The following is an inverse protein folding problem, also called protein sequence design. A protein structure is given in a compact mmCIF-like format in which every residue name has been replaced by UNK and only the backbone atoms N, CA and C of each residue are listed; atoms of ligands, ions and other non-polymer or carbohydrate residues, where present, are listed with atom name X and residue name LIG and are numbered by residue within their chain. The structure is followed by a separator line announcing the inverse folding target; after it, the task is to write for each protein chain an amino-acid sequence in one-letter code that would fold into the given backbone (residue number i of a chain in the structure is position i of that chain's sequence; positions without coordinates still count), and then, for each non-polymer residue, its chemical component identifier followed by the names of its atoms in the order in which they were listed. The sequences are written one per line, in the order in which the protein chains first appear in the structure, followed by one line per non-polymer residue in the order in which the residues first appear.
data_IF_950379175569
#
_entry.id   IF_950379175569
#
_cell.length_a   1.000
_cell.length_b   1.000
_cell.length_c   1.000
_cell.angle_alpha   90.00
_cell.angle_beta   90.00
_cell.angle_gamma   90.00
#
_symmetry.space_group_name_H-M   'P 1'
#
loop_
_entity.id
_entity.type
_entity.pdbx_description
1 polymer ?
#
# COMPACT_ATOMS: atom_id res chain seq x y z
N UNK A 1 -14.82 -60.38 -33.66
CA UNK A 1 -13.77 -58.62 -34.36
C UNK A 1 -15.32 -57.47 -34.21
N UNK A 2 -16.23 -57.47 -34.78
CA UNK A 2 -17.20 -56.52 -34.77
C UNK A 2 -17.95 -55.86 -33.76
N UNK A 3 -17.53 -56.10 -32.40
CA UNK A 3 -17.93 -56.16 -30.79
C UNK A 3 -17.15 -55.29 -30.54
N UNK A 4 -16.00 -55.10 -30.45
CA UNK A 4 -14.81 -54.58 -30.20
C UNK A 4 -14.80 -53.29 -30.61
N UNK A 5 -14.99 -53.14 -32.08
CA UNK A 5 -14.95 -51.98 -32.66
C UNK A 5 -16.25 -51.04 -32.68
N UNK A 6 -17.75 -51.75 -32.09
CA UNK A 6 -18.59 -50.83 -31.77
C UNK A 6 -18.26 -50.00 -30.42
N UNK A 7 -17.44 -50.90 -29.07
CA UNK A 7 -16.86 -50.22 -28.30
C UNK A 7 -16.17 -49.03 -28.33
N UNK A 8 -15.28 -49.55 -29.12
CA UNK A 8 -14.02 -48.08 -29.38
C UNK A 8 -14.64 -47.25 -29.61
N UNK A 9 -15.08 -47.05 -30.82
CA UNK A 9 -16.52 -46.12 -31.41
C UNK A 9 -17.04 -45.37 -30.32
N UNK A 10 -17.69 -45.97 -29.01
CA UNK A 10 -18.46 -45.25 -28.42
C UNK A 10 -17.27 -44.32 -27.08
N UNK A 11 -16.41 -44.89 -26.95
CA UNK A 11 -15.17 -44.70 -25.97
C UNK A 11 -15.11 -43.27 -26.72
N UNK A 12 -14.45 -43.56 -28.41
CA UNK A 12 -13.74 -42.03 -28.65
C UNK A 12 -15.55 -40.97 -28.95
N UNK A 13 -16.55 -41.56 -28.86
CA UNK A 13 -17.51 -40.38 -28.49
C UNK A 13 -17.96 -40.50 -27.53
N UNK A 14 -17.31 -40.83 -26.53
CA UNK A 14 -17.76 -40.05 -24.99
C UNK A 14 -16.27 -39.22 -24.70
N UNK A 15 -14.81 -39.34 -25.34
CA UNK A 15 -13.94 -38.81 -25.25
C UNK A 15 -13.65 -37.45 -25.57
N UNK A 16 -14.49 -37.06 -27.16
CA UNK A 16 -14.83 -36.56 -27.59
C UNK A 16 -15.75 -35.24 -26.92
N UNK A 17 -17.06 -35.85 -26.61
CA UNK A 17 -17.93 -35.09 -25.74
C UNK A 17 -17.74 -34.56 -24.59
N UNK A 18 -16.49 -35.34 -23.75
CA UNK A 18 -15.81 -34.80 -22.67
C UNK A 18 -14.96 -33.63 -23.03
N UNK A 19 -14.16 -33.83 -24.06
CA UNK A 19 -13.25 -32.82 -24.59
C UNK A 19 -14.18 -31.07 -24.93
N UNK A 20 -15.50 -31.07 -25.62
CA UNK A 20 -15.92 -30.29 -26.00
C UNK A 20 -16.68 -29.92 -24.25
N UNK A 21 -16.37 -30.16 -23.76
CA UNK A 21 -17.72 -29.46 -22.08
C UNK A 21 -16.60 -29.24 -21.57
N UNK A 22 -15.27 -29.83 -21.63
CA UNK A 22 -13.93 -28.93 -21.04
C UNK A 22 -14.14 -27.37 -21.81
N UNK A 23 -13.71 -27.71 -23.12
CA UNK A 23 -13.84 -26.48 -23.82
C UNK A 23 -14.65 -25.29 -23.31
N UNK A 24 -15.94 -25.95 -23.26
CA UNK A 24 -17.21 -24.75 -23.11
C UNK A 24 -16.54 -24.60 -21.05
N UNK A 25 -16.70 -24.97 -20.29
CA UNK A 25 -16.18 -24.74 -19.00
C UNK A 25 -15.18 -23.69 -18.98
N UNK A 26 -14.26 -23.66 -19.96
CA UNK A 26 -12.86 -22.77 -19.70
C UNK A 26 -13.50 -21.87 -19.47
N UNK A 27 -13.27 -20.66 -18.17
CA UNK A 27 -13.76 -19.22 -17.86
C UNK A 27 -13.20 -18.35 -18.60
N UNK A 28 -14.02 -17.79 -19.22
CA UNK A 28 -13.47 -16.58 -20.11
C UNK A 28 -12.80 -15.83 -19.55
N UNK A 29 -11.11 -15.39 -20.03
CA UNK A 29 -10.67 -14.39 -18.78
C UNK A 29 -11.91 -12.66 -19.14
N UNK A 30 -12.07 -12.58 -18.04
CA UNK A 30 -12.93 -11.45 -18.47
C UNK A 30 -11.87 -10.15 -18.74
N UNK A 31 -11.80 -9.56 -19.63
CA UNK A 31 -10.99 -8.56 -20.29
C UNK A 31 -10.42 -7.94 -18.63
N UNK A 32 -9.49 -7.40 -17.90
CA UNK A 32 -9.32 -6.88 -16.90
C UNK A 32 -10.02 -5.53 -17.29
N UNK A 33 -10.73 -4.84 -16.94
CA UNK A 33 -11.88 -3.78 -16.95
C UNK A 33 -10.52 -3.26 -15.95
N UNK A 34 -9.72 -2.13 -16.90
CA UNK A 34 -8.84 -0.94 -16.87
C UNK A 34 -9.24 -0.44 -15.86
N UNK A 35 -9.90 -0.01 -14.56
CA UNK A 35 -10.02 0.58 -13.26
C UNK A 35 -9.37 1.87 -13.82
N UNK A 36 -10.00 2.77 -14.36
CA UNK A 36 -9.78 4.59 -14.15
C UNK A 36 -8.74 4.96 -13.35
N UNK A 37 -7.67 4.81 -13.45
CA UNK A 37 -6.55 5.36 -13.18
C UNK A 37 -7.23 6.06 -11.82
N UNK A 38 -7.58 5.60 -10.36
CA UNK A 38 -8.17 6.47 -9.20
C UNK A 38 -7.40 7.52 -8.98
N UNK A 39 -8.27 8.74 -9.43
CA UNK A 39 -7.74 9.80 -9.26
C UNK A 39 -7.03 10.23 -8.10
N UNK A 40 -5.97 10.27 -7.39
CA UNK A 40 -5.57 10.23 -6.28
C UNK A 40 -6.16 11.67 -5.54
N UNK A 41 -7.58 11.43 -4.58
CA UNK A 41 -8.19 12.50 -4.14
C UNK A 41 -7.47 12.94 -3.14
N UNK A 42 -6.42 12.58 -2.54
CA UNK A 42 -5.24 13.42 -1.63
C UNK A 42 -3.77 13.39 -2.59
N UNK A 43 -3.21 15.00 -2.86
CA UNK A 43 -2.08 15.16 -2.97
C UNK A 43 -1.22 15.39 -2.76
N UNK A 44 0.13 14.83 -2.21
CA UNK A 44 1.01 15.73 -1.56
C UNK A 44 1.78 16.42 -2.21
N UNK A 45 1.90 18.08 -1.32
CA UNK A 45 3.38 18.87 -2.54
C UNK A 45 4.68 18.33 -2.35
N UNK A 46 5.05 17.23 -2.03
CA UNK A 46 6.30 15.95 -2.21
C UNK A 46 6.01 14.98 -1.55
N UNK A 47 6.60 13.78 -2.14
CA UNK A 47 6.22 12.28 -1.51
C UNK A 47 7.73 11.66 -1.38
N UNK A 48 8.97 12.22 -1.29
CA UNK A 48 9.86 11.93 -1.76
C UNK A 48 10.75 12.75 -0.72
N UNK A 49 11.60 12.07 0.25
CA UNK A 49 12.51 13.12 1.16
C UNK A 49 13.35 12.34 1.28
N UNK A 50 14.96 12.78 1.27
CA UNK A 50 16.25 12.05 1.47
C UNK A 50 16.94 12.78 2.34
N UNK A 51 16.68 11.98 3.90
CA UNK A 51 17.78 12.68 4.84
C UNK A 51 18.96 12.96 4.50
N UNK A 52 19.74 11.97 3.31
CA UNK A 52 21.48 12.30 3.27
C UNK A 52 21.78 10.95 4.18
N UNK A 53 23.18 11.58 4.83
CA UNK A 53 23.88 10.45 5.61
C UNK A 53 23.60 10.95 6.87
N UNK A 54 23.18 10.44 7.65
CA UNK A 54 22.58 10.07 9.02
C UNK A 54 23.43 9.12 9.98
N UNK A 55 23.67 9.60 11.20
CA UNK A 55 24.21 8.73 12.69
C UNK A 55 23.19 8.23 13.32
N UNK A 56 23.26 6.75 13.70
CA UNK A 56 22.69 6.13 14.87
C UNK A 56 22.62 6.75 16.12
N UNK A 57 24.61 7.64 16.24
CA UNK A 57 24.66 8.26 17.79
C UNK A 57 23.64 9.26 17.66
N UNK A 58 23.22 10.00 16.70
CA UNK A 58 22.53 11.78 16.71
C UNK A 58 20.85 11.20 16.76
N UNK A 59 20.43 9.89 16.89
CA UNK A 59 19.40 9.65 17.29
C UNK A 59 18.14 9.71 16.23
N UNK A 60 16.79 9.84 16.42
CA UNK A 60 15.60 10.20 15.59
C UNK A 60 15.62 11.38 14.67
N UNK A 61 15.32 11.01 13.55
CA UNK A 61 15.31 12.00 12.63
C UNK A 61 14.12 12.27 12.13
N UNK A 62 13.27 13.01 11.60
CA UNK A 62 11.99 13.65 10.92
C UNK A 62 11.64 14.55 9.90
N UNK A 63 10.61 14.05 9.37
CA UNK A 63 10.04 15.22 8.29
C UNK A 63 8.77 15.39 8.03
N UNK A 64 7.87 16.33 7.81
CA UNK A 64 6.66 16.62 7.49
C UNK A 64 6.17 16.87 6.43
N UNK A 65 5.55 15.83 5.61
CA UNK A 65 4.66 15.72 4.02
C UNK A 65 3.79 16.48 4.75
N UNK A 66 3.43 17.54 3.47
CA UNK A 66 1.83 18.42 3.44
C UNK A 66 0.85 17.76 2.11
N UNK A 67 -0.05 17.10 2.76
CA UNK A 67 -0.79 16.31 1.90
C UNK A 67 -2.26 17.14 2.41
N UNK A 68 -2.97 17.23 0.83
CA UNK A 68 -3.82 18.14 0.54
C UNK A 68 -5.12 17.17 -0.16
N UNK A 69 -6.61 17.50 0.46
CA UNK A 69 -7.44 17.47 -0.16
C UNK A 69 -7.99 18.19 -1.89
N UNK A 70 -7.56 17.82 -2.98
CA UNK A 70 -7.62 18.05 -3.80
C UNK A 70 -8.85 17.59 -4.64
N UNK A 71 -9.83 16.84 -4.35
CA UNK A 71 -10.70 16.55 -4.51
C UNK A 71 -11.90 17.34 -4.75
N UNK A 72 -13.15 17.26 -5.17
CA UNK A 72 -14.16 17.95 -5.34
C UNK A 72 -15.09 17.59 -3.90
N UNK A 73 -14.58 16.49 -3.30
CA UNK A 73 -15.56 16.21 -1.70
C UNK A 73 -14.48 16.26 -0.60
N UNK A 74 -15.22 15.90 0.39
CA UNK A 74 -14.59 15.34 1.85
C UNK A 74 -14.38 14.27 1.93
N UNK A 75 -13.25 13.73 2.10
CA UNK A 75 -12.16 12.47 2.49
C UNK A 75 -12.33 11.77 3.82
N UNK A 76 -12.51 11.00 3.92
CA UNK A 76 -11.95 10.61 5.16
C UNK A 76 -11.08 9.29 4.92
N UNK A 77 -9.71 9.95 5.48
CA UNK A 77 -8.41 9.03 5.85
C UNK A 77 -8.84 7.78 6.58
N UNK A 78 -8.53 6.93 6.18
CA UNK A 78 -9.30 5.68 7.33
C UNK A 78 -7.84 5.08 7.91
N UNK A 79 -6.84 4.85 7.05
CA UNK A 79 -5.88 4.57 7.96
C UNK A 79 -4.74 5.52 7.08
N UNK A 80 -3.43 5.31 8.02
CA UNK A 80 -2.12 5.55 8.37
C UNK A 80 -1.14 4.37 8.63
N UNK A 81 -0.56 3.94 7.55
CA UNK A 81 0.46 2.93 7.93
C UNK A 81 2.08 2.78 7.60
N UNK A 82 2.93 2.17 7.90
CA UNK A 82 4.15 1.84 7.64
C UNK A 82 4.82 0.60 7.07
N UNK A 83 5.82 0.63 5.89
CA UNK A 83 6.79 -0.35 5.81
C UNK A 83 7.05 -1.08 6.66
N UNK A 84 7.83 -0.09 7.69
CA UNK A 84 9.09 -1.11 8.63
C UNK A 84 8.34 -0.47 10.05
N UNK A 85 8.94 -1.39 11.42
CA UNK A 85 8.77 -1.00 12.23
C UNK A 85 10.03 0.34 13.19
N UNK A 86 10.62 0.40 12.37
CA UNK A 86 11.85 1.57 12.20
C UNK A 86 10.87 3.09 12.20
N UNK A 87 9.92 2.98 11.65
CA UNK A 87 9.25 4.22 10.88
C UNK A 87 7.88 4.41 11.88
N UNK A 88 7.99 5.66 12.35
CA UNK A 88 6.19 6.29 13.07
C UNK A 88 5.38 7.52 11.74
N UNK A 89 5.07 7.23 11.90
CA UNK A 89 3.90 8.37 11.19
C UNK A 89 2.89 9.69 12.32
N UNK A 90 2.54 10.47 12.17
CA UNK A 90 1.78 11.05 13.20
C UNK A 90 1.00 12.19 11.97
N UNK A 91 -0.24 11.99 12.16
CA UNK A 91 -1.39 13.09 11.70
C UNK A 91 -1.58 14.28 11.96
N UNK A 92 -0.72 15.67 11.94
CA UNK A 92 -1.22 16.98 12.44
C UNK A 92 -2.04 18.08 11.55
N UNK A 93 -2.48 18.70 12.70
CA UNK A 93 -3.44 19.58 12.28
C UNK A 93 -3.96 20.31 13.24
N UNK A 94 -2.87 21.71 13.18
CA UNK A 94 -3.00 22.74 14.60
C UNK A 94 -2.26 22.10 15.11
N UNK A 95 -3.17 22.45 16.58
CA UNK A 95 -2.97 21.46 18.19
C UNK A 95 -3.79 20.26 18.00
N UNK A 96 -4.38 19.38 16.83
CA UNK A 96 -4.47 18.01 17.16
C UNK A 96 -2.75 17.38 16.50
N UNK A 97 -3.13 16.28 17.13
CA UNK A 97 -2.05 15.36 16.94
C UNK A 97 -2.35 14.45 17.00
N UNK A 98 -2.67 13.05 15.75
CA UNK A 98 -3.12 11.29 16.00
C UNK A 98 -1.86 10.55 15.69
N UNK A 99 -1.86 9.50 16.35
CA UNK A 99 -0.61 8.56 15.78
C UNK A 99 -0.09 8.24 17.45
N UNK A 100 1.13 7.10 17.79
CA UNK A 100 1.76 7.20 16.68
C UNK A 100 1.56 6.13 15.35
N UNK A 101 0.93 5.84 14.31
CA UNK A 101 1.08 5.03 13.44
C UNK A 101 2.02 4.61 12.75
N UNK A 102 2.40 3.09 12.48
CA UNK A 102 3.32 1.98 12.57
C UNK A 102 2.92 0.94 11.42
N UNK A 103 3.98 0.08 11.63
CA UNK A 103 4.07 -1.21 10.57
C UNK A 103 2.50 -2.06 11.20
N UNK A 104 2.01 -2.30 9.98
CA UNK A 104 0.86 -3.52 10.57
C UNK A 104 1.83 -4.82 10.95
N UNK A 105 1.09 -5.29 11.85
CA UNK A 105 1.62 -7.09 12.35
C UNK A 105 2.83 -6.76 13.82
N UNK A 106 3.18 -5.37 13.78
CA UNK A 106 4.31 -5.25 14.91
C UNK A 106 3.32 -4.00 15.92
N UNK A 107 2.42 -4.75 16.33
CA UNK A 107 1.53 -3.63 17.25
C UNK A 107 0.12 -3.12 17.57
N UNK A 108 -0.44 -2.84 17.61
CA UNK A 108 -1.63 -1.80 17.59
C UNK A 108 -1.29 -0.79 16.41
N UNK A 109 -2.14 -1.02 15.18
CA UNK A 109 -2.26 1.01 14.84
C UNK A 109 -3.40 1.57 14.75
N UNK A 110 -3.86 2.78 15.21
CA UNK A 110 -5.24 2.77 15.53
C UNK A 110 -5.81 3.46 14.09
N UNK A 111 -6.88 3.38 13.73
CA UNK A 111 -7.36 4.36 12.55
C UNK A 111 -7.20 5.45 12.76
N UNK A 112 -6.88 5.85 11.25
CA UNK A 112 -6.76 7.65 11.78
C UNK A 112 -8.08 8.28 11.38
N UNK A 113 -9.03 7.38 10.85
CA UNK A 113 -11.07 8.23 10.66
C UNK A 113 -10.58 10.10 10.71
N UNK A 114 -9.81 10.55 10.04
CA UNK A 114 -9.77 11.69 9.94
C UNK A 114 -10.46 12.54 8.85
N UNK A 115 -10.94 13.16 8.52
CA UNK A 115 -12.07 14.04 7.38
C UNK A 115 -11.22 15.34 7.32
N UNK A 116 -10.99 14.99 5.97
CA UNK A 116 -9.81 16.26 5.04
C UNK A 116 -11.17 16.89 4.16
N UNK A 117 -11.48 18.03 4.44
CA UNK A 117 -12.72 18.50 3.75
C UNK A 117 -11.65 18.80 2.58
N UNK A 118 -12.66 19.17 1.67
CA UNK A 118 -11.98 19.72 0.43
C UNK A 118 -11.06 21.31 0.54
N UNK A 119 -10.27 21.34 0.09
CA UNK A 119 -8.54 22.47 0.01
C UNK A 119 -8.15 22.13 1.40
N UNK A 120 -8.71 21.36 2.20
CA UNK A 120 -7.72 21.66 3.60
C UNK A 120 -6.39 20.56 3.74
N UNK A 121 -5.65 20.76 4.46
CA UNK A 121 -4.36 20.15 4.44
C UNK A 121 -3.72 19.68 5.84
N UNK A 122 -3.28 18.59 5.81
CA UNK A 122 -2.78 17.95 6.83
C UNK A 122 -1.04 17.91 6.74
N UNK A 123 -0.61 17.95 8.18
CA UNK A 123 1.15 17.25 7.83
C UNK A 123 0.82 16.39 8.49
N UNK A 124 1.76 15.20 7.50
CA UNK A 124 2.20 13.91 7.73
C UNK A 124 3.70 13.60 8.48
N UNK A 125 3.86 13.85 9.50
CA UNK A 125 5.02 14.03 10.21
C UNK A 125 5.55 12.26 10.36
N UNK A 126 6.21 11.98 9.87
CA UNK A 126 7.53 11.11 9.70
C UNK A 126 8.45 10.54 10.49
N UNK A 127 8.42 9.97 11.82
CA UNK A 127 9.69 9.56 12.42
C UNK A 127 10.64 8.42 12.10
N UNK A 128 11.92 8.73 11.94
CA UNK A 128 12.50 7.19 11.18
C UNK A 128 13.81 7.31 12.49
N UNK A 129 14.46 5.94 13.24
CA UNK A 129 14.55 5.57 14.09
C UNK A 129 15.61 4.80 13.38
N UNK A 130 16.72 5.25 13.45
CA UNK A 130 18.02 4.37 12.72
C UNK A 130 18.93 3.05 13.88
N UNK A 131 18.39 3.51 15.22
CA UNK A 131 18.66 2.64 15.87
C UNK A 131 17.82 1.01 16.37
N UNK A 132 16.57 1.09 15.48
CA UNK A 132 15.32 0.25 15.73
C UNK A 132 16.10 -0.66 15.43
N UNK A 133 16.65 -1.53 14.28
CA UNK A 133 17.22 -2.78 13.78
C UNK A 133 18.62 -2.97 14.47
N UNK A 134 19.13 -1.85 15.70
CA UNK A 134 21.09 -2.07 15.83
C UNK A 134 21.71 -1.82 14.74
N UNK A 135 22.98 -2.82 14.63
CA UNK A 135 23.89 -2.64 14.07
C UNK A 135 23.50 -2.95 12.52
N UNK A 136 22.54 -3.89 12.73
CA UNK A 136 22.20 -4.44 11.20
C UNK A 136 21.07 -3.28 10.59
N UNK A 137 20.99 -1.98 11.03
CA UNK A 137 20.68 -0.74 10.53
C UNK A 137 20.99 -0.23 9.61
N UNK A 138 22.62 -0.30 9.77
CA UNK A 138 23.48 0.44 8.92
C UNK A 138 23.57 0.60 7.55
N UNK A 139 23.33 1.54 6.40
CA UNK A 139 23.20 1.15 5.32
C UNK A 139 21.92 2.08 4.64
N UNK A 140 22.09 2.13 3.35
CA UNK A 140 20.84 2.47 2.69
C UNK A 140 19.23 2.13 2.65
N UNK A 141 18.66 2.64 3.38
CA UNK A 141 17.23 2.77 3.91
C UNK A 141 16.18 3.47 2.90
N UNK A 142 15.35 2.60 2.89
CA UNK A 142 13.86 3.12 1.54
C UNK A 142 12.83 2.65 2.28
N UNK A 143 12.51 4.10 3.11
CA UNK A 143 11.14 3.16 3.97
C UNK A 143 9.75 4.27 3.04
N UNK A 144 8.56 3.32 3.61
CA UNK A 144 7.40 4.08 3.08
C UNK A 144 5.95 4.87 4.12
N UNK A 145 5.57 5.52 4.06
CA UNK A 145 4.00 6.00 4.82
C UNK A 145 2.94 5.87 3.41
N UNK A 146 2.21 4.52 3.68
CA UNK A 146 0.92 4.98 3.02
C UNK A 146 -0.18 5.25 4.39
N UNK A 147 -1.20 6.06 3.10
CA UNK A 147 -2.25 6.29 3.53
C UNK A 147 -3.38 6.17 2.29
N UNK A 148 -4.49 5.59 3.24
CA UNK A 148 -5.64 4.69 2.42
C UNK A 148 -7.03 5.49 2.99
N UNK A 149 -7.50 6.14 1.92
CA UNK A 149 -8.66 7.13 2.32
C UNK A 149 -9.82 6.31 1.85
N UNK A 150 -11.24 6.38 2.44
CA UNK A 150 -12.43 5.80 2.21
C UNK A 150 -12.86 5.31 0.56
N UNK A 151 -12.30 5.56 -0.39
CA UNK A 151 -12.48 5.09 -1.68
C UNK A 151 -11.74 3.82 -1.93
N UNK A 152 -10.55 3.84 -0.99
CA UNK A 152 -9.70 2.90 -1.70
C UNK A 152 -8.65 2.82 -2.21
N UNK A 153 -7.96 4.54 -2.26
CA UNK A 153 -6.84 5.51 -2.87
C UNK A 153 -6.29 5.21 -2.40
N UNK A 154 -4.47 5.40 -2.45
CA UNK A 154 -3.77 5.43 -1.43
C UNK A 154 -2.76 6.14 -1.79
N UNK A 155 -2.15 7.18 -1.30
CA UNK A 155 -1.01 7.93 -1.41
C UNK A 155 -0.02 7.43 -0.74
N UNK A 156 1.26 7.61 -1.66
CA UNK A 156 2.91 6.97 -0.83
C UNK A 156 3.30 8.40 -0.93
N UNK A 157 3.97 7.80 0.19
CA UNK A 157 5.16 9.01 1.19
C UNK A 157 6.45 8.24 1.39
N UNK A 158 7.43 8.21 1.11
CA UNK A 158 8.85 7.68 0.68
C UNK A 158 10.16 8.62 1.60
N UNK A 159 10.84 7.92 2.07
CA UNK A 159 11.58 8.55 2.95
C UNK A 159 13.22 7.38 2.42
N UNK A 160 14.15 7.68 2.62
CA UNK A 160 15.45 7.71 2.24
C UNK A 160 16.81 8.04 3.10
N UNK A 161 17.61 7.20 3.34
CA UNK A 161 18.67 7.98 4.29
C UNK A 161 19.97 6.84 4.17
N UNK A 162 20.96 6.83 4.26
CA UNK A 162 22.67 6.18 4.37
C UNK A 162 22.96 6.53 6.00
N UNK A 163 22.30 5.14 6.69
CA UNK A 163 22.44 5.56 7.88
C UNK A 163 24.05 4.79 8.53
N UNK A 164 24.66 6.05 8.85
CA UNK A 164 25.73 5.43 9.74
C UNK A 164 25.91 5.01 11.29
N UNK A 165 26.89 4.40 11.47
CA UNK A 165 27.01 3.94 12.99
C UNK A 165 26.84 5.56 14.34
#
# INVERSE_FOLDING_TARGET
FFMKIKYMLWFIGILVLLLVLMAWSAPGKKPATVQPAQSLALIASETFYDFGTISMANGLVEHSFKVTNSSGKDIELKTVTTSCMCTKAYLESGTSKKGPFGMPGMGSVPPANEIIKVGESRDIKVVYDPNAHGPAGVGMIDRFVYLTDDSGGTLDLEIKALVTP
#
